data_IF_738952913787
#
_entry.id   IF_738952913787
#
_cell.length_a   1.000
_cell.length_b   1.000
_cell.length_c   1.000
_cell.angle_alpha   90.00
_cell.angle_beta   90.00
_cell.angle_gamma   90.00
#
_symmetry.space_group_name_H-M   'P 1'
#
loop_
_entity.id
_entity.type
_entity.pdbx_description
1 polymer ?
#
# COMPACT_ATOMS: atom_id res chain seq x y z
N UNK A 1 -22.23 48.70 23.75
CA UNK A 1 -21.25 48.42 21.89
C UNK A 1 -20.27 47.10 22.57
N UNK A 2 -20.85 46.19 22.91
CA UNK A 2 -20.11 44.65 23.48
C UNK A 2 -20.37 43.78 22.97
N UNK A 3 -21.66 43.39 22.31
CA UNK A 3 -22.09 42.26 21.55
C UNK A 3 -22.01 42.12 20.30
N UNK A 4 -20.89 43.24 19.37
CA UNK A 4 -20.45 42.81 18.00
C UNK A 4 -19.24 42.27 18.20
N UNK A 5 -18.52 42.37 18.95
CA UNK A 5 -16.93 42.04 19.22
C UNK A 5 -17.01 40.28 19.33
N UNK A 6 -17.94 39.49 19.94
CA UNK A 6 -17.88 38.69 20.31
C UNK A 6 -18.32 37.16 19.17
N UNK A 7 -19.00 37.79 18.13
CA UNK A 7 -19.99 37.09 17.28
C UNK A 7 -18.28 36.55 16.19
N UNK A 8 -17.61 37.71 15.89
CA UNK A 8 -16.43 37.51 14.71
C UNK A 8 -15.31 36.97 15.45
N UNK A 9 -15.29 36.68 16.97
CA UNK A 9 -14.16 35.84 17.06
C UNK A 9 -14.46 34.77 17.25
N UNK A 10 -16.03 33.99 17.25
CA UNK A 10 -16.94 32.27 17.09
C UNK A 10 -15.99 32.34 15.49
N UNK A 11 -16.38 32.93 14.62
CA UNK A 11 -16.34 32.63 13.12
C UNK A 11 -14.21 32.30 12.47
N UNK A 12 -13.57 33.28 13.43
CA UNK A 12 -12.52 33.10 12.96
C UNK A 12 -11.79 31.79 13.37
N UNK A 13 -12.50 31.15 14.76
CA UNK A 13 -12.08 29.50 14.87
C UNK A 13 -12.32 28.30 14.11
N UNK A 14 -13.58 28.60 13.29
CA UNK A 14 -14.00 27.78 12.40
C UNK A 14 -12.60 28.03 10.63
N UNK A 15 -12.37 28.92 10.84
CA UNK A 15 -11.46 28.50 9.40
C UNK A 15 -9.85 28.30 10.27
N UNK A 16 -9.84 28.32 10.95
CA UNK A 16 -8.56 27.73 11.78
C UNK A 16 -8.15 25.87 11.43
N UNK A 17 -9.52 25.36 11.27
CA UNK A 17 -9.33 23.83 11.29
C UNK A 17 -9.13 23.43 9.88
N UNK A 18 -8.94 24.34 9.11
CA UNK A 18 -8.78 23.07 7.59
C UNK A 18 -7.13 23.47 7.01
N UNK A 19 -6.29 23.32 8.23
CA UNK A 19 -4.90 23.27 8.10
C UNK A 19 -4.31 22.53 8.69
N UNK A 20 -4.88 21.27 9.32
CA UNK A 20 -4.30 20.02 9.94
C UNK A 20 -4.03 18.80 8.67
N UNK A 21 -2.89 18.84 7.51
CA UNK A 21 -2.49 17.46 6.53
C UNK A 21 -2.97 17.42 5.40
N UNK A 22 -2.49 18.58 4.61
CA UNK A 22 -2.46 17.89 3.10
C UNK A 22 -1.44 16.64 3.02
N UNK A 23 -0.39 16.56 3.76
CA UNK A 23 0.40 15.48 3.92
C UNK A 23 -0.10 14.92 5.41
N UNK A 24 -0.07 13.19 5.04
CA UNK A 24 0.24 12.16 6.32
C UNK A 24 1.40 11.50 5.99
N UNK A 25 2.28 11.29 7.24
CA UNK A 25 3.48 10.36 7.23
C UNK A 25 2.39 9.71 8.30
N UNK A 26 2.68 8.18 7.72
CA UNK A 26 3.05 6.70 8.58
C UNK A 26 4.11 6.07 8.50
N UNK A 27 4.64 5.82 9.33
CA UNK A 27 5.43 4.93 9.70
C UNK A 27 5.24 3.29 10.60
N UNK A 28 5.33 2.50 9.85
CA UNK A 28 4.97 1.41 9.96
C UNK A 28 6.42 0.40 10.23
N UNK A 29 6.42 -0.67 10.94
CA UNK A 29 7.29 -1.68 10.81
C UNK A 29 7.71 -2.10 9.31
N UNK A 30 7.44 -2.10 8.37
CA UNK A 30 8.03 -2.01 7.07
C UNK A 30 8.59 -0.80 6.43
N UNK A 31 8.41 0.48 6.76
CA UNK A 31 9.11 1.28 6.88
C UNK A 31 7.93 2.75 6.55
N UNK A 32 8.23 3.84 5.50
CA UNK A 32 7.58 4.84 5.56
C UNK A 32 6.47 5.41 4.68
N UNK A 33 5.39 5.43 4.69
CA UNK A 33 4.70 5.65 3.71
C UNK A 33 4.17 7.34 4.02
N UNK A 34 4.00 8.07 3.23
CA UNK A 34 3.72 9.25 2.80
C UNK A 34 2.92 9.53 1.87
N UNK A 35 1.54 10.08 2.19
CA UNK A 35 0.56 10.37 1.65
C UNK A 35 0.24 11.86 1.24
N UNK A 36 0.29 12.53 0.34
CA UNK A 36 -0.58 13.86 0.15
C UNK A 36 -1.70 13.58 -0.95
N UNK A 37 -2.47 14.44 -0.23
CA UNK A 37 -4.13 14.41 -0.63
C UNK A 37 -4.72 15.73 -1.28
N UNK A 38 -5.90 15.37 -1.91
CA UNK A 38 -6.64 16.38 -2.44
C UNK A 38 -7.13 17.21 -1.57
N UNK A 39 -7.34 18.35 -2.03
CA UNK A 39 -8.51 19.68 -0.96
C UNK A 39 -9.77 19.03 -0.49
N UNK A 40 -10.43 17.89 -1.55
CA UNK A 40 -11.53 16.83 -1.25
C UNK A 40 -11.04 15.65 -0.13
N UNK A 41 -9.79 15.41 0.06
CA UNK A 41 -9.18 14.18 1.19
C UNK A 41 -8.90 12.89 0.73
N UNK A 42 -9.23 12.96 -0.92
CA UNK A 42 -8.70 11.52 -1.30
C UNK A 42 -7.19 11.61 -1.92
N UNK A 43 -6.65 10.56 -1.87
CA UNK A 43 -5.23 10.50 -1.80
C UNK A 43 -4.80 10.81 -3.22
N UNK A 44 -4.05 11.98 -3.07
CA UNK A 44 -3.09 12.92 -4.89
C UNK A 44 -1.86 11.85 -4.69
N UNK A 45 -0.93 11.31 -3.82
CA UNK A 45 0.28 10.71 -4.35
C UNK A 45 0.49 10.27 -3.28
N UNK A 46 1.04 8.83 -2.94
CA UNK A 46 1.80 8.13 -2.39
C UNK A 46 2.99 7.07 -2.49
N UNK A 47 3.63 8.24 -1.53
CA UNK A 47 5.43 7.31 -1.75
C UNK A 47 5.51 6.26 -0.73
N UNK A 48 6.02 5.21 -0.76
CA UNK A 48 6.66 4.28 0.15
C UNK A 48 8.16 4.40 0.51
N UNK A 49 8.64 4.01 1.16
CA UNK A 49 9.72 3.84 1.16
C UNK A 49 10.27 2.69 2.32
N UNK A 50 10.95 1.82 2.09
CA UNK A 50 11.01 0.51 3.59
C UNK A 50 12.19 1.14 4.13
N UNK A 51 11.91 0.12 5.26
CA UNK A 51 12.22 0.71 6.94
C UNK A 51 13.89 1.00 6.78
N UNK A 52 14.21 0.37 6.26
CA UNK A 52 16.36 0.80 5.79
C UNK A 52 16.50 1.96 4.99
N UNK A 53 15.53 2.53 4.04
CA UNK A 53 15.38 3.91 3.32
C UNK A 53 15.97 3.21 2.10
N UNK A 54 15.83 2.29 1.02
CA UNK A 54 16.73 1.42 0.41
C UNK A 54 16.15 1.24 -0.56
N UNK A 55 14.87 0.73 -0.69
CA UNK A 55 13.57 0.86 -1.70
C UNK A 55 12.54 1.41 -1.63
N UNK A 56 12.10 1.78 -2.49
CA UNK A 56 10.54 3.01 -2.38
C UNK A 56 9.78 2.50 -3.83
N UNK A 57 8.10 2.92 -3.84
CA UNK A 57 7.86 3.84 -4.60
C UNK A 57 6.66 4.78 -4.87
N UNK A 58 6.85 5.70 -5.51
CA UNK A 58 5.79 6.77 -6.30
C UNK A 58 4.66 6.44 -6.50
N UNK A 59 4.22 7.04 -6.51
CA UNK A 59 2.71 7.11 -7.03
C UNK A 59 1.83 8.31 -7.22
N UNK A 60 1.39 8.90 -8.29
CA UNK A 60 0.05 10.38 -8.23
C UNK A 60 -1.04 9.60 -9.11
N UNK A 61 -2.65 10.00 -8.59
CA UNK A 61 -3.48 9.76 -8.67
C UNK A 61 -3.81 10.87 -9.80
N UNK A 62 -5.31 10.72 -10.25
CA UNK A 62 -6.22 11.60 -10.13
C UNK A 62 -7.59 11.46 -9.04
N UNK A 63 -8.44 12.17 -9.16
CA UNK A 63 -9.58 12.32 -8.00
C UNK A 63 -10.21 11.04 -8.22
N UNK A 64 -10.36 10.52 -9.36
CA UNK A 64 -11.02 9.06 -9.63
C UNK A 64 -9.93 7.91 -8.83
N UNK A 65 -9.24 7.99 -8.57
CA UNK A 65 -8.25 7.11 -8.44
C UNK A 65 -7.49 6.33 -9.44
N UNK A 66 -7.54 6.89 -10.64
CA UNK A 66 -6.59 6.64 -11.82
C UNK A 66 -5.44 7.25 -11.44
N UNK A 67 -4.56 5.98 -11.98
CA UNK A 67 -2.89 5.95 -11.42
C UNK A 67 -2.29 7.15 -12.81
N UNK A 68 -1.12 8.10 -12.47
CA UNK A 68 -0.65 8.76 -13.60
C UNK A 68 0.87 8.88 -13.80
N UNK A 69 1.08 8.69 -12.30
CA UNK A 69 2.84 8.35 -12.37
C UNK A 69 2.93 7.21 -11.14
N UNK A 70 3.43 6.09 -11.64
CA UNK A 70 3.97 5.11 -10.98
C UNK A 70 5.76 4.80 -11.04
N UNK A 71 6.24 5.02 -10.00
CA UNK A 71 7.64 4.57 -10.42
C UNK A 71 8.36 3.81 -8.92
N UNK A 72 9.26 2.60 -9.39
CA UNK A 72 10.04 2.62 -8.21
C UNK A 72 11.04 3.13 -8.10
N UNK A 73 11.55 3.60 -7.01
CA UNK A 73 12.68 4.18 -6.15
C UNK A 73 13.24 3.59 -5.88
N UNK A 74 15.24 3.61 -5.31
CA UNK A 74 15.59 3.33 -4.81
C UNK A 74 17.22 4.30 -3.80
N UNK A 75 18.03 3.65 -2.97
CA UNK A 75 19.21 4.50 -2.99
C UNK A 75 20.67 3.61 -2.12
N UNK A 76 20.20 2.63 -2.84
CA UNK A 76 21.11 1.14 -3.05
C UNK A 76 21.46 0.46 -4.48
N UNK A 77 22.25 0.49 -4.93
CA UNK A 77 23.05 0.25 -6.23
C UNK A 77 22.83 0.85 -7.56
N UNK A 78 23.40 2.32 -6.97
CA UNK A 78 22.69 3.32 -7.57
C UNK A 78 21.55 4.10 -7.02
N UNK A 79 20.65 5.27 -7.50
CA UNK A 79 19.56 5.88 -7.07
C UNK A 79 18.69 5.83 -7.81
N UNK A 80 17.39 6.14 -7.87
CA UNK A 80 16.24 6.07 -8.21
C UNK A 80 15.44 7.14 -7.54
N UNK A 81 14.45 8.21 -7.98
CA UNK A 81 13.53 9.08 -7.26
C UNK A 81 12.63 9.68 -8.01
N UNK A 82 11.56 9.78 -7.52
CA UNK A 82 10.24 10.65 -8.12
C UNK A 82 10.51 12.01 -6.95
N UNK A 83 10.62 13.21 -7.98
CA UNK A 83 9.93 14.91 -7.09
C UNK A 83 8.74 15.11 -7.74
N UNK A 84 7.53 15.32 -6.71
CA UNK A 84 5.89 15.72 -6.99
C UNK A 84 6.49 17.31 -6.80
N UNK A 85 5.42 17.76 -7.62
CA UNK A 85 4.61 19.46 -7.32
C UNK A 85 3.41 19.71 -7.21
N UNK A 86 2.73 20.36 -6.66
CA UNK A 86 1.33 19.91 -6.65
C UNK A 86 0.50 21.63 -6.83
N UNK A 87 -0.55 21.62 -7.56
CA UNK A 87 -1.25 22.54 -7.82
C UNK A 87 -2.06 22.77 -6.35
N UNK A 88 -2.49 24.01 -6.13
CA UNK A 88 -3.48 24.55 -4.97
C UNK A 88 -4.60 23.49 -4.47
N UNK A 89 -5.00 22.90 -5.32
CA UNK A 89 -6.31 21.35 -5.07
C UNK A 89 -5.49 20.63 -4.72
N UNK A 90 -4.48 20.54 -4.71
CA UNK A 90 -3.76 19.21 -4.35
C UNK A 90 -3.50 17.96 -5.26
N UNK A 91 -3.64 18.59 -6.45
CA UNK A 91 -3.27 17.62 -8.11
C UNK A 91 -2.06 17.37 -8.26
N UNK A 92 -1.35 16.60 -8.75
CA UNK A 92 0.37 16.82 -9.20
C UNK A 92 0.21 17.74 -10.58
N UNK A 93 0.83 18.86 -10.04
CA UNK A 93 1.55 19.95 -11.12
C UNK A 93 2.64 18.97 -11.94
N UNK A 94 3.65 18.55 -11.35
CA UNK A 94 4.65 18.20 -12.26
C UNK A 94 5.41 16.83 -11.31
N UNK A 95 5.96 16.27 -12.28
CA UNK A 95 6.81 14.66 -11.72
C UNK A 95 8.14 15.14 -11.90
N UNK A 96 9.17 15.18 -11.76
CA UNK A 96 10.83 14.67 -12.14
C UNK A 96 10.87 13.58 -11.67
N UNK A 97 11.06 12.07 -12.83
CA UNK A 97 12.28 10.94 -11.97
C UNK A 97 13.20 11.49 -12.28
N UNK A 98 14.01 10.42 -11.59
CA UNK A 98 15.72 10.40 -11.95
C UNK A 98 15.98 8.83 -11.52
N UNK A 99 16.69 8.38 -12.65
CA UNK A 99 17.20 6.63 -12.79
C UNK A 99 18.71 6.87 -13.25
N UNK A 100 19.48 6.38 -12.07
CA UNK A 100 21.21 6.24 -12.37
C UNK A 100 21.71 4.78 -11.49
N UNK A 101 21.01 3.67 -12.56
CA UNK A 101 21.77 2.77 -12.09
C UNK A 101 23.34 1.72 -11.63
N UNK A 102 23.96 2.87 -12.46
CA UNK A 102 25.14 2.57 -12.26
C UNK A 102 26.31 3.70 -11.80
N UNK A 103 26.06 4.29 -10.87
CA UNK A 103 26.53 5.47 -9.97
C UNK A 103 26.50 6.67 -10.90
N UNK A 104 26.10 6.80 -11.77
CA UNK A 104 25.90 7.75 -12.51
C UNK A 104 26.66 7.41 -14.18
N UNK A 105 27.23 6.35 -14.62
CA UNK A 105 27.25 6.50 -15.81
C UNK A 105 26.77 6.09 -16.52
N UNK A 106 25.85 5.56 -16.57
CA UNK A 106 24.17 5.14 -16.99
C UNK A 106 23.16 5.90 -16.34
N UNK A 107 22.26 7.11 -17.01
CA UNK A 107 21.39 7.64 -16.36
C UNK A 107 19.97 8.02 -16.84
N UNK A 108 18.82 8.33 -16.61
CA UNK A 108 17.59 8.41 -17.18
C UNK A 108 16.84 9.29 -16.34
N UNK A 109 16.67 10.84 -17.10
CA UNK A 109 15.84 11.41 -16.21
C UNK A 109 14.55 12.07 -16.93
N UNK A 110 13.55 12.29 -16.51
CA UNK A 110 12.01 13.01 -17.33
C UNK A 110 11.09 13.74 -16.29
N UNK A 111 10.75 14.54 -16.63
CA UNK A 111 9.44 15.87 -16.26
C UNK A 111 8.35 15.31 -16.79
N UNK A 112 7.33 15.00 -16.16
CA UNK A 112 5.94 15.62 -16.84
C UNK A 112 4.98 16.46 -16.49
N UNK A 113 4.54 17.07 -17.13
CA UNK A 113 3.53 17.76 -16.25
C UNK A 113 2.27 17.95 -16.43
N UNK A 114 1.28 18.39 -15.42
CA UNK A 114 -0.49 17.93 -16.03
C UNK A 114 -0.83 19.36 -15.35
N UNK A 115 -1.91 19.23 -15.94
CA UNK A 115 -2.97 20.36 -15.21
C UNK A 115 -3.69 20.09 -14.26
N UNK A 116 -5.01 20.71 -13.91
CA UNK A 116 -5.77 20.45 -12.22
C UNK A 116 -6.28 19.84 -12.13
N UNK A 117 -6.96 18.84 -13.09
CA UNK A 117 -7.62 17.48 -13.34
C UNK A 117 -6.47 16.21 -13.22
N UNK A 118 -5.26 16.58 -13.77
CA UNK A 118 -4.40 15.34 -13.42
C UNK A 118 -4.43 14.73 -15.23
N UNK A 119 -4.18 15.19 -16.39
CA UNK A 119 -4.15 15.25 -17.35
C UNK A 119 -2.91 15.98 -17.88
N UNK A 120 -2.39 14.90 -18.93
CA UNK A 120 -0.67 15.51 -19.07
C UNK A 120 -0.67 16.52 -19.79
N UNK A 121 0.01 17.60 -19.69
CA UNK A 121 0.14 18.62 -20.17
C UNK A 121 1.79 18.62 -21.06
N UNK A 122 2.28 18.19 -21.21
CA UNK A 122 4.26 18.09 -21.39
C UNK A 122 4.60 17.25 -20.81
N UNK A 123 5.54 17.07 -21.42
CA UNK A 123 6.99 15.81 -21.09
C UNK A 123 8.02 16.41 -21.81
N UNK A 124 9.25 15.91 -21.34
CA UNK A 124 10.83 15.69 -21.51
C UNK A 124 11.26 14.68 -20.85
N UNK A 125 12.55 14.40 -21.42
CA UNK A 125 13.13 13.30 -21.19
C UNK A 125 14.66 13.35 -21.86
N UNK A 126 16.07 13.05 -20.82
CA UNK A 126 16.89 13.03 -21.09
C UNK A 126 17.98 11.80 -20.43
N UNK A 127 19.19 11.35 -21.38
CA UNK A 127 19.42 10.46 -20.67
C UNK A 127 21.30 9.59 -21.20
N UNK A 128 21.44 9.13 -20.64
CA UNK A 128 23.06 8.96 -21.07
C UNK A 128 23.59 7.74 -20.97
N UNK A 129 23.42 6.99 -22.24
CA UNK A 129 24.15 5.45 -21.75
C UNK A 129 25.04 5.17 -23.13
N UNK A 130 26.32 4.91 -22.40
CA UNK A 130 27.47 4.39 -23.46
C UNK A 130 27.49 2.89 -24.07
N UNK A 131 26.49 2.10 -24.25
CA UNK A 131 26.35 1.06 -24.71
C UNK A 131 24.79 1.39 -25.23
N UNK A 132 25.00 1.07 -26.52
CA UNK A 132 23.51 1.09 -27.45
C UNK A 132 22.54 -0.23 -27.05
N UNK A 133 21.22 0.92 -27.07
CA UNK A 133 19.89 0.12 -26.59
C UNK A 133 19.81 -0.74 -25.46
N UNK A 134 19.65 -0.17 -24.17
CA UNK A 134 18.71 -1.09 -22.94
C UNK A 134 17.40 -0.56 -23.09
N UNK A 135 16.21 -1.50 -22.80
CA UNK A 135 14.88 -0.65 -22.96
C UNK A 135 14.78 0.20 -22.31
N UNK A 136 13.93 1.31 -22.58
CA UNK A 136 13.39 2.11 -21.42
C UNK A 136 12.80 1.48 -20.74
N UNK A 137 12.80 2.02 -19.42
CA UNK A 137 11.75 1.76 -18.28
C UNK A 137 10.27 2.08 -18.70
N UNK A 138 9.83 1.09 -19.11
CA UNK A 138 8.21 1.32 -19.45
C UNK A 138 7.61 1.99 -18.57
N UNK A 139 7.45 3.68 -19.07
CA UNK A 139 5.97 4.33 -18.53
C UNK A 139 5.08 3.60 -19.01
N UNK A 140 4.02 2.79 -18.83
CA UNK A 140 2.81 2.07 -19.26
C UNK A 140 2.04 3.40 -18.88
N UNK A 141 2.33 3.81 -20.04
CA UNK A 141 1.00 5.48 -20.82
C UNK A 141 0.00 4.28 -21.01
N UNK A 142 -1.50 4.40 -20.75
CA UNK A 142 -2.24 4.65 -21.65
C UNK A 142 -2.48 5.61 -22.64
N UNK A 143 -1.92 5.75 -23.75
CA UNK A 143 -2.14 6.43 -24.79
C UNK A 143 -4.07 6.61 -25.48
N UNK A 144 -4.34 7.53 -25.33
CA UNK A 144 -5.77 7.30 -26.53
C UNK A 144 -4.93 6.99 -27.61
N UNK A 145 -5.71 5.88 -28.19
CA UNK A 145 -5.39 5.65 -29.77
C UNK A 145 -5.83 6.83 -30.56
N UNK A 146 -4.79 6.97 -31.20
CA UNK A 146 -4.67 7.47 -32.54
C UNK A 146 -4.57 6.85 -33.79
N UNK A 147 -5.40 7.18 -34.85
CA UNK A 147 -5.30 5.84 -35.77
C UNK A 147 -4.12 6.41 -36.88
N UNK A 148 -2.91 5.83 -36.76
CA UNK A 148 -2.25 6.27 -37.94
C UNK A 148 -1.67 4.42 -38.54
N UNK A 149 -1.90 4.58 -39.89
CA UNK A 149 -2.40 3.07 -41.04
C UNK A 149 -1.25 2.42 -40.77
N UNK A 150 -1.24 1.32 -41.97
CA UNK A 150 -0.26 0.18 -41.51
C UNK A 150 1.24 0.58 -41.86
N UNK A 151 1.98 0.64 -41.05
CA UNK A 151 3.57 0.19 -41.61
C UNK A 151 3.82 -0.66 -40.74
N UNK A 152 3.79 -2.08 -41.13
CA UNK A 152 4.03 -3.01 -40.36
C UNK A 152 5.91 -3.41 -40.36
N UNK A 153 6.12 -2.97 -38.79
CA UNK A 153 7.34 -2.93 -38.47
C UNK A 153 7.10 -4.63 -37.70
N UNK A 154 9.00 -5.41 -37.80
CA UNK A 154 8.52 -6.55 -37.05
C UNK A 154 8.30 -6.55 -35.66
N UNK A 155 6.96 -7.17 -35.34
CA UNK A 155 6.50 -6.86 -34.09
C UNK A 155 7.84 -7.82 -33.15
N UNK A 156 8.43 -6.35 -32.38
CA UNK A 156 9.30 -7.47 -31.32
C UNK A 156 8.32 -7.53 -29.92
N UNK A 157 8.19 -8.75 -30.10
CA UNK A 157 7.21 -9.04 -28.82
C UNK A 157 7.84 -8.32 -27.35
N UNK A 158 7.60 -7.12 -27.17
CA UNK A 158 8.12 -6.80 -25.60
C UNK A 158 8.17 -7.67 -24.68
N UNK A 159 9.43 -7.93 -24.42
CA UNK A 159 9.89 -8.90 -23.04
C UNK A 159 9.41 -7.94 -21.87
N UNK A 160 8.09 -8.40 -21.34
CA UNK A 160 7.37 -7.90 -19.91
C UNK A 160 8.48 -7.90 -19.51
N UNK A 161 8.98 -6.96 -19.18
CA UNK A 161 9.69 -6.51 -17.32
C UNK A 161 8.12 -6.72 -16.39
N UNK A 162 8.31 -8.00 -15.71
CA UNK A 162 7.76 -7.91 -14.40
C UNK A 162 7.97 -7.29 -13.66
N UNK A 163 7.15 -6.34 -13.77
CA UNK A 163 7.24 -4.98 -12.29
C UNK A 163 6.98 -5.70 -11.53
N UNK A 164 7.60 -5.70 -9.89
CA UNK A 164 7.20 -6.76 -8.80
C UNK A 164 5.58 -5.41 -8.48
N UNK A 165 4.53 -6.38 -8.20
CA UNK A 165 3.16 -5.64 -8.06
C UNK A 165 2.89 -5.85 -6.63
N UNK A 166 2.67 -5.11 -5.63
CA UNK A 166 2.66 -4.89 -4.65
C UNK A 166 1.14 -5.06 -4.16
N UNK A 167 0.63 -6.64 -2.80
CA UNK A 167 -0.17 -6.87 -3.12
C UNK A 167 -0.73 -6.45 -1.41
N UNK A 168 -2.11 -6.30 -0.88
CA UNK A 168 -2.18 -6.23 0.29
C UNK A 168 -3.15 -7.10 0.45
N UNK A 169 -2.98 -7.76 1.70
CA UNK A 169 -3.50 -8.48 2.43
C UNK A 169 -4.34 -8.24 3.50
N UNK A 170 -6.08 -8.41 4.38
CA UNK A 170 -6.01 -8.17 5.25
C UNK A 170 -6.74 -9.49 6.40
N UNK A 171 -5.90 -9.41 7.70
CA UNK A 171 -6.26 -10.59 7.85
C UNK A 171 -7.04 -10.48 9.63
N UNK A 172 -8.62 -11.51 9.08
CA UNK A 172 -9.12 -11.52 10.00
C UNK A 172 -9.43 -13.13 10.91
N UNK A 173 -10.18 -13.44 11.96
CA UNK A 173 -10.37 -14.31 13.06
C UNK A 173 -11.76 -14.39 13.41
N UNK A 174 -12.39 -15.35 12.76
CA UNK A 174 -13.94 -15.27 12.78
C UNK A 174 -13.77 -16.72 14.02
N UNK A 175 -14.85 -16.25 14.96
CA UNK A 175 -14.99 -17.51 15.75
C UNK A 175 -16.34 -17.65 15.53
N UNK A 176 -16.61 -19.07 14.77
CA UNK A 176 -18.03 -19.66 14.13
C UNK A 176 -18.39 -20.47 14.89
N UNK A 177 -17.93 -20.75 16.19
CA UNK A 177 -18.21 -21.94 17.47
C UNK A 177 -19.41 -20.99 18.29
N UNK A 178 -20.19 -22.00 19.44
CA UNK A 178 -20.55 -21.65 20.08
C UNK A 178 -20.05 -21.48 21.57
N UNK A 179 -18.76 -21.18 21.82
CA UNK A 179 -17.90 -20.59 22.68
C UNK A 179 -17.21 -19.69 22.74
N UNK A 180 -16.66 -19.01 23.62
CA UNK A 180 -15.95 -18.40 23.14
C UNK A 180 -14.27 -18.44 22.94
N UNK A 181 -13.36 -17.92 22.53
CA UNK A 181 -12.18 -18.00 22.01
C UNK A 181 -11.00 -16.73 22.85
N UNK A 182 -9.82 -17.49 23.00
CA UNK A 182 -8.84 -16.39 23.26
C UNK A 182 -7.78 -16.61 21.73
N UNK A 183 -7.39 -15.80 21.12
CA UNK A 183 -7.07 -15.91 20.24
C UNK A 183 -5.45 -15.03 20.02
N UNK A 184 -4.46 -16.61 19.93
CA UNK A 184 -3.28 -15.62 20.28
C UNK A 184 -2.11 -15.78 18.62
N UNK A 185 -1.78 -14.20 18.23
CA UNK A 185 -1.43 -13.87 17.34
C UNK A 185 0.07 -14.29 17.25
N UNK A 186 1.28 -14.71 16.71
CA UNK A 186 2.31 -14.16 16.28
C UNK A 186 3.33 -14.32 15.06
N UNK A 187 4.11 -13.45 15.08
CA UNK A 187 4.27 -13.32 13.70
C UNK A 187 5.82 -13.69 13.43
N UNK A 188 5.58 -14.78 12.18
CA UNK A 188 7.21 -15.76 11.99
C UNK A 188 7.68 -15.48 10.94
N UNK A 189 7.05 -14.10 10.42
CA UNK A 189 7.42 -13.56 9.08
C UNK A 189 7.88 -12.12 9.34
N UNK A 190 9.12 -11.44 9.13
CA UNK A 190 9.01 -9.79 9.36
C UNK A 190 8.53 -8.64 8.88
N UNK A 191 7.95 -9.30 7.37
CA UNK A 191 7.22 -8.24 6.24
C UNK A 191 5.92 -8.39 6.55
N UNK A 192 5.60 -6.99 6.54
CA UNK A 192 4.41 -6.03 7.40
C UNK A 192 3.71 -7.28 7.77
N UNK A 193 3.62 -7.68 9.14
CA UNK A 193 2.66 -9.05 9.35
C UNK A 193 1.75 -7.90 10.66
N UNK A 194 0.29 -8.15 10.93
CA UNK A 194 0.00 -7.54 12.22
C UNK A 194 1.01 -8.39 13.83
N UNK A 195 1.89 -7.23 14.11
CA UNK A 195 1.97 -7.39 15.50
C UNK A 195 1.74 -8.20 16.60
N UNK A 196 2.48 -9.23 17.41
CA UNK A 196 1.86 -10.29 18.28
C UNK A 196 0.91 -9.60 19.05
N UNK A 197 -0.25 -9.91 19.03
CA UNK A 197 -1.49 -9.89 19.62
C UNK A 197 -1.84 -10.36 20.59
N UNK A 198 -3.13 -10.43 21.48
CA UNK A 198 -4.03 -11.37 21.92
C UNK A 198 -5.30 -10.69 22.29
N UNK A 199 -6.19 -11.84 21.72
CA UNK A 199 -7.78 -11.36 20.99
C UNK A 199 -8.44 -12.55 22.36
N UNK A 200 -9.43 -11.76 22.70
CA UNK A 200 -10.89 -12.64 23.07
C UNK A 200 -11.82 -11.97 22.24
N UNK A 201 -12.59 -13.19 21.53
CA UNK A 201 -13.53 -13.41 20.72
C UNK A 201 -14.89 -14.12 21.40
N UNK A 202 -16.14 -13.61 21.35
CA UNK A 202 -17.44 -14.24 21.92
C UNK A 202 -17.69 -14.79 20.57
N UNK A 203 -18.75 -15.91 21.40
CA UNK A 203 -19.44 -16.95 20.01
C UNK A 203 -19.82 -15.76 18.57
N UNK A 204 -19.72 -16.17 17.56
CA UNK A 204 -19.87 -15.32 16.22
C UNK A 204 -19.33 -14.32 16.21
N UNK A 205 -18.35 -13.70 16.99
CA UNK A 205 -17.37 -12.45 16.59
C UNK A 205 -16.43 -12.79 15.43
N UNK A 206 -16.07 -11.26 14.98
CA UNK A 206 -15.25 -11.57 14.22
C UNK A 206 -14.26 -10.15 14.51
N UNK A 207 -12.67 -10.57 14.38
CA UNK A 207 -11.95 -9.75 14.92
C UNK A 207 -10.51 -9.54 13.71
N UNK A 208 -10.33 -7.96 13.58
CA UNK A 208 -9.57 -7.85 12.74
C UNK A 208 -7.87 -8.11 12.98
N UNK A 209 -7.20 -8.86 12.69
CA UNK A 209 -5.58 -9.12 13.39
C UNK A 209 -4.66 -7.84 12.57
N UNK A 210 -5.12 -7.54 11.75
CA UNK A 210 -4.38 -6.02 10.86
C UNK A 210 -4.17 -6.30 9.32
N UNK A 211 -3.41 -6.02 8.55
CA UNK A 211 -2.64 -6.16 7.54
C UNK A 211 -1.14 -6.30 7.44
N UNK A 212 -1.17 -7.02 5.77
CA UNK A 212 0.40 -7.21 5.31
C UNK A 212 0.08 -6.72 4.05
N UNK A 213 1.48 -6.57 3.26
CA UNK A 213 2.08 -6.58 2.23
C UNK A 213 3.34 -7.45 1.54
N UNK A 214 2.92 -7.96 0.43
CA UNK A 214 4.06 -9.18 -0.34
C UNK A 214 4.18 -8.65 -1.84
N UNK A 215 5.49 -8.61 -2.19
CA UNK A 215 5.27 -8.62 -3.33
C UNK A 215 5.55 -9.94 -4.58
N UNK A 216 5.00 -9.60 -5.51
CA UNK A 216 4.58 -10.83 -6.76
C UNK A 216 3.36 -11.36 -6.88
N UNK A 217 3.23 -11.99 -5.94
CA UNK A 217 1.52 -12.92 -5.61
C UNK A 217 0.69 -13.34 -3.98
N UNK A 218 0.07 -13.19 -4.41
CA UNK A 218 -0.25 -13.38 -2.69
C UNK A 218 -0.03 -14.49 -2.42
N UNK A 219 -0.09 -14.45 -0.37
CA UNK A 219 0.52 -15.58 0.10
C UNK A 219 -0.73 -15.74 1.43
N UNK A 220 -0.73 -16.44 1.74
CA UNK A 220 -1.76 -17.13 2.86
C UNK A 220 -1.08 -16.71 4.11
N UNK A 221 -2.20 -16.19 4.78
CA UNK A 221 -1.54 -15.60 6.29
C UNK A 221 -0.55 -16.42 7.16
N UNK A 222 -0.81 -18.24 7.04
CA UNK A 222 -0.27 -19.34 7.28
C UNK A 222 1.24 -18.84 7.45
N UNK A 223 1.84 -18.31 6.30
CA UNK A 223 3.17 -18.35 6.53
C UNK A 223 3.60 -17.12 6.64
N UNK A 224 3.15 -16.36 7.39
CA UNK A 224 3.57 -14.70 7.92
C UNK A 224 3.19 -14.73 9.28
N UNK A 225 1.89 -15.65 9.47
CA UNK A 225 0.95 -15.54 10.80
C UNK A 225 1.49 -17.15 11.65
N UNK A 226 1.88 -17.36 12.42
CA UNK A 226 1.17 -18.24 13.68
C UNK A 226 -0.05 -18.06 14.61
N UNK A 227 -1.08 -18.60 14.41
CA UNK A 227 -2.35 -18.24 15.10
C UNK A 227 -2.65 -19.52 16.23
N UNK A 228 -2.56 -19.01 16.80
CA UNK A 228 -3.65 -20.06 18.25
C UNK A 228 -4.96 -19.67 18.71
N UNK A 229 -6.05 -20.60 18.93
CA UNK A 229 -7.27 -20.27 19.05
C UNK A 229 -7.25 -21.06 20.27
N UNK A 230 -7.74 -21.01 21.57
CA UNK A 230 -7.72 -21.83 22.70
C UNK A 230 -9.04 -21.23 23.51
N UNK A 231 -10.00 -22.19 23.55
CA UNK A 231 -11.35 -21.99 24.45
C UNK A 231 -10.90 -21.25 25.40
N UNK A 232 -11.84 -20.55 26.15
CA UNK A 232 -12.09 -20.00 27.33
C UNK A 232 -12.89 -20.61 28.15
N UNK A 233 -12.77 -21.14 29.12
CA UNK A 233 -13.83 -22.14 30.44
C UNK A 233 -13.59 -20.88 31.23
N UNK A 234 -14.36 -20.94 31.99
CA UNK A 234 -14.54 -20.26 33.42
C UNK A 234 -13.77 -20.73 33.98
N UNK A 235 -13.54 -20.07 35.24
CA UNK A 235 -12.60 -21.11 36.48
C UNK A 235 -11.35 -21.99 35.91
N UNK A 236 -10.74 -22.08 35.00
CA UNK A 236 -9.59 -22.75 34.53
C UNK A 236 -8.64 -22.05 34.09
N UNK A 237 -7.23 -21.80 34.32
CA UNK A 237 -6.27 -21.21 33.82
C UNK A 237 -5.69 -22.17 32.50
N UNK A 238 -5.74 -23.50 32.90
CA UNK A 238 -5.16 -24.37 31.56
C UNK A 238 -5.73 -24.15 30.48
N UNK A 239 -5.52 -24.28 29.44
CA UNK A 239 -5.91 -24.55 27.86
C UNK A 239 -6.14 -25.89 27.71
N UNK A 240 -8.10 -25.48 27.70
CA UNK A 240 -8.71 -27.09 27.39
C UNK A 240 -9.33 -27.94 26.13
N UNK A 241 -8.95 -26.72 25.29
CA UNK A 241 -8.88 -27.85 24.04
C UNK A 241 -8.19 -26.53 22.70
N UNK A 242 -7.52 -26.80 21.89
CA UNK A 242 -7.34 -25.50 20.72
C UNK A 242 -8.58 -25.80 19.83
N UNK A 243 -8.19 -24.75 19.03
CA UNK A 243 -9.04 -24.34 17.92
C UNK A 243 -8.47 -25.00 16.84
N UNK A 244 -9.47 -25.53 16.01
CA UNK A 244 -9.59 -25.56 14.47
C UNK A 244 -9.74 -24.53 13.78
N UNK A 245 -8.38 -24.57 13.17
CA UNK A 245 -8.80 -22.75 12.13
C UNK A 245 -8.79 -23.12 10.78
N UNK A 246 -9.70 -22.41 9.85
CA UNK A 246 -9.55 -22.91 8.39
C UNK A 246 -9.46 -21.74 7.78
N UNK A 247 -8.57 -21.55 6.71
CA UNK A 247 -8.03 -19.78 5.90
C UNK A 247 -9.02 -19.95 4.98
N UNK A 248 -10.35 -19.28 4.85
CA UNK A 248 -10.95 -18.91 3.66
C UNK A 248 -10.35 -17.44 3.17
N UNK A 249 -10.52 -17.09 1.96
CA UNK A 249 -10.27 -16.01 1.18
C UNK A 249 -11.17 -15.36 0.05
N UNK A 250 -11.17 -13.72 0.17
CA UNK A 250 -12.07 -13.33 -0.50
C UNK A 250 -11.23 -11.95 -1.54
N UNK A 251 -11.50 -12.50 -2.36
CA UNK A 251 -10.94 -10.62 -3.56
C UNK A 251 -11.61 -9.90 -3.38
N UNK A 252 -10.85 -8.43 -3.01
CA UNK A 252 -11.55 -7.24 -2.91
C UNK A 252 -11.18 -6.18 -3.99
N UNK A 253 -9.90 -6.52 -4.39
CA UNK A 253 -9.46 -5.62 -6.36
C UNK A 253 -8.28 -7.10 -6.39
N UNK A 254 -7.97 -6.67 -7.57
CA UNK A 254 -6.72 -7.28 -8.41
C UNK A 254 -5.67 -7.77 -7.44
N UNK A 255 -5.09 -6.26 -6.74
CA UNK A 255 -4.01 -6.12 -5.49
C UNK A 255 -4.22 -6.49 -3.81
N UNK A 256 -5.80 -6.91 -3.55
CA UNK A 256 -6.48 -6.67 -2.53
C UNK A 256 -7.16 -7.86 -2.14
N UNK A 257 -6.59 -8.58 -1.13
CA UNK A 257 -7.42 -9.89 -1.01
C UNK A 257 -7.79 -9.68 0.91
N UNK A 258 -8.68 -10.42 1.60
CA UNK A 258 -9.02 -10.58 2.69
C UNK A 258 -8.69 -12.15 3.42
N UNK A 259 -8.87 -12.66 4.14
CA UNK A 259 -8.40 -13.70 4.39
C UNK A 259 -9.35 -13.78 5.74
N UNK A 260 -9.87 -14.83 6.18
CA UNK A 260 -10.71 -15.20 7.21
C UNK A 260 -10.18 -16.41 7.94
N UNK A 261 -9.76 -16.29 8.88
CA UNK A 261 -9.39 -17.60 10.05
C UNK A 261 -10.32 -17.91 10.61
N UNK A 262 -11.36 -18.89 9.68
CA UNK A 262 -12.55 -19.78 10.46
C UNK A 262 -12.40 -20.51 11.59
N UNK A 263 -12.99 -20.04 12.84
CA UNK A 263 -12.73 -21.20 13.65
C UNK A 263 -13.93 -22.37 13.80
N UNK A 264 -13.87 -23.68 13.61
CA UNK A 264 -14.89 -24.19 13.17
C UNK A 264 -15.11 -25.24 13.71
N UNK A 265 -14.44 -25.71 15.23
CA UNK A 265 -13.88 -26.53 15.92
C UNK A 265 -12.89 -26.49 16.94
N UNK A 266 -12.78 -27.80 17.94
CA UNK A 266 -12.35 -27.69 19.06
C UNK A 266 -11.81 -28.88 19.05
N UNK A 267 -10.51 -29.03 19.47
CA UNK A 267 -9.48 -30.50 19.73
C UNK A 267 -9.13 -30.26 20.88
N UNK A 268 -9.26 -31.99 21.97
CA UNK A 268 -8.76 -31.88 22.80
C UNK A 268 -7.67 -31.75 22.77
N UNK A 269 -6.65 -31.51 24.23
CA UNK A 269 -5.18 -31.08 24.38
C UNK A 269 -4.56 -32.61 24.29
N UNK A 270 -3.15 -32.33 23.49
CA UNK A 270 -2.71 -33.70 22.78
C UNK A 270 -1.74 -34.16 24.36
N UNK A 271 -2.22 -34.98 24.64
CA UNK A 271 -1.72 -36.17 25.89
C UNK A 271 -0.39 -36.53 25.39
N UNK A 272 1.06 -35.59 25.93
CA UNK A 272 1.74 -36.24 26.13
C UNK A 272 2.05 -37.52 26.85
N UNK A 273 2.63 -38.12 26.35
CA UNK A 273 3.44 -40.01 26.54
C UNK A 273 4.55 -39.77 27.13
#
# INVERSE_FOLDING_TARGET
>A
MSRALTLLATLATLTALHGQGRVRTIDTDSGRVVQHYFTTGQVSTLEWTDKDGRFGRSRAFKRDGTVIVDHHTRRIAGHASVHFEYHPNGAVRKAEFSDAPDAGIQWYRSTTTFDDQGDRTGFSEQGHDDLHVIPRPGTTFTAPVEPVGPTEDPVRVPEVAICQKLFVNEVFVVNATRHAARVRVQVTHPSPAPGPAAHTLAPGDTVRLGTYTIGETFEGPENHLAVEAIRVVRNRDRPTASGELRTNEAQVSPEHRRYYMVLSGWRPPRRER
#
